data_IF_874337583218
#
_entry.id   IF_874337583218
#
_cell.length_a   1.000
_cell.length_b   1.000
_cell.length_c   1.000
_cell.angle_alpha   90.00
_cell.angle_beta   90.00
_cell.angle_gamma   90.00
#
_symmetry.space_group_name_H-M   'P 1'
#
loop_
_entity.id
_entity.type
_entity.pdbx_description
1 polymer ?
#
# COMPACT_ATOMS: atom_id res chain seq x y z
N UNK A 1 38.56 4.65 29.14
CA UNK A 1 37.31 4.65 28.73
C UNK A 1 36.52 4.12 27.45
N UNK A 2 36.14 2.86 27.43
CA UNK A 2 35.40 2.27 26.66
C UNK A 2 33.96 2.76 26.12
N UNK A 3 33.66 3.30 24.89
CA UNK A 3 32.19 3.81 24.52
C UNK A 3 31.77 3.39 24.13
N UNK A 4 31.12 1.89 24.68
CA UNK A 4 30.35 0.81 23.48
C UNK A 4 29.60 1.56 22.68
N UNK A 5 29.22 1.73 21.93
CA UNK A 5 28.22 2.30 20.90
C UNK A 5 27.42 1.04 20.48
N UNK A 6 26.72 0.75 21.22
CA UNK A 6 25.11 -0.23 21.07
C UNK A 6 25.25 -0.01 18.97
N UNK A 7 24.62 -1.12 18.65
CA UNK A 7 24.02 -0.85 16.87
C UNK A 7 23.19 -0.21 17.17
N UNK A 8 22.62 0.83 16.48
CA UNK A 8 21.10 1.20 16.46
C UNK A 8 20.24 -0.14 15.79
N UNK A 9 19.69 -0.76 16.29
CA UNK A 9 19.03 -1.72 15.63
C UNK A 9 18.08 -0.56 14.75
N UNK A 10 18.01 -0.90 12.88
CA UNK A 10 17.57 -0.42 12.38
C UNK A 10 16.12 -0.88 12.51
N UNK A 11 15.06 -1.09 13.19
CA UNK A 11 13.94 -1.01 13.59
C UNK A 11 13.26 -0.84 11.81
N UNK A 12 13.49 -2.17 11.35
CA UNK A 12 12.19 -2.30 10.65
C UNK A 12 11.21 -1.88 10.93
N UNK A 13 10.90 -0.88 10.67
CA UNK A 13 9.58 -0.12 10.76
C UNK A 13 8.64 -1.17 9.96
N UNK A 14 8.28 -1.90 10.49
CA UNK A 14 7.32 -3.03 9.92
C UNK A 14 6.08 -1.88 9.56
N UNK A 15 6.23 -1.38 8.35
CA UNK A 15 4.88 -0.73 7.58
C UNK A 15 3.85 -1.28 8.15
N UNK A 16 2.73 -0.80 8.73
CA UNK A 16 1.56 -1.68 9.02
C UNK A 16 1.30 -2.34 8.05
N UNK A 17 0.12 -3.34 7.80
CA UNK A 17 -0.30 -3.55 6.75
C UNK A 17 -1.13 -2.62 6.28
N UNK A 18 -1.46 -2.58 5.28
CA UNK A 18 -3.07 -1.90 4.43
C UNK A 18 -4.08 -2.48 4.69
N UNK A 19 -4.68 -2.19 5.34
CA UNK A 19 -6.51 -3.03 5.39
C UNK A 19 -7.42 -2.35 4.37
N UNK A 20 -7.20 -3.27 3.11
CA UNK A 20 -8.55 -3.38 2.10
C UNK A 20 -10.02 -3.12 2.56
N UNK A 21 -10.30 -2.03 2.30
CA UNK A 21 -12.11 -2.21 2.53
C UNK A 21 -12.93 -1.78 0.99
N UNK A 22 -13.80 -2.81 1.04
CA UNK A 22 -14.46 -3.00 -0.49
C UNK A 22 -15.36 -2.16 -0.41
N UNK A 23 -15.62 -0.82 -1.10
CA UNK A 23 -16.41 0.61 -0.74
C UNK A 23 -17.98 0.34 -1.56
N UNK A 24 -17.76 -0.46 -2.38
CA UNK A 24 -18.66 -0.79 -3.78
C UNK A 24 -17.99 -1.82 -4.76
N UNK A 25 -18.52 -2.18 -5.60
CA UNK A 25 -17.93 -2.93 -6.30
C UNK A 25 -17.28 -2.21 -7.74
N UNK A 26 -16.27 -3.23 -7.37
CA UNK A 26 -14.98 -2.31 -8.11
C UNK A 26 -14.16 -1.07 -7.94
N UNK A 27 -14.63 -0.74 -6.38
CA UNK A 27 -13.37 -0.15 -5.69
C UNK A 27 -13.42 -0.40 -4.62
N UNK A 28 -12.25 -0.44 -3.96
CA UNK A 28 -10.75 -0.77 -2.89
C UNK A 28 -10.84 0.83 -2.06
N UNK A 29 -10.71 0.76 -0.89
CA UNK A 29 -9.68 1.94 -0.08
C UNK A 29 -9.17 1.13 0.66
N UNK A 30 -7.80 1.31 0.59
CA UNK A 30 -7.13 1.05 1.25
C UNK A 30 -6.22 2.09 2.88
N UNK A 31 -6.30 1.50 4.09
CA UNK A 31 -5.95 2.54 5.08
C UNK A 31 -4.99 1.77 5.77
N UNK A 32 -3.60 2.46 6.43
CA UNK A 32 -2.24 2.28 6.98
C UNK A 32 -2.97 3.18 8.20
N UNK A 33 -2.62 2.43 9.21
CA UNK A 33 -2.92 2.83 10.54
C UNK A 33 -4.19 4.10 10.57
N UNK A 34 -5.15 3.71 9.91
CA UNK A 34 -6.48 4.45 9.84
C UNK A 34 -6.19 5.21 9.03
N UNK A 35 -4.85 6.14 8.48
CA UNK A 35 -5.09 7.10 7.55
C UNK A 35 -5.26 6.57 5.90
N UNK A 36 -5.62 7.44 5.18
CA UNK A 36 -5.82 6.42 3.47
C UNK A 36 -4.78 6.47 3.02
N UNK A 37 -4.03 5.29 2.43
CA UNK A 37 -2.76 4.90 1.79
C UNK A 37 -3.14 5.17 0.51
N UNK A 38 -4.61 4.76 0.17
CA UNK A 38 -4.42 4.69 -1.56
C UNK A 38 -6.01 4.03 -1.76
N UNK A 39 -5.93 3.98 -3.22
CA UNK A 39 -7.54 3.31 -3.93
C UNK A 39 -7.04 2.49 -4.77
N UNK A 40 -7.63 1.15 -5.09
CA UNK A 40 -7.47 0.56 -6.30
C UNK A 40 -9.51 0.52 -6.67
N UNK A 41 -9.47 0.94 -7.83
CA UNK A 41 -10.83 1.03 -9.18
C UNK A 41 -10.50 -0.04 -10.20
N UNK A 42 -11.99 -0.69 -10.54
CA UNK A 42 -11.54 -1.65 -11.79
C UNK A 42 -11.99 -0.70 -13.40
N UNK A 43 -11.50 -0.45 -13.77
CA UNK A 43 -11.17 0.13 -15.06
C UNK A 43 -12.33 -0.40 -16.10
N UNK A 44 -12.64 0.10 -17.07
CA UNK A 44 -14.07 -0.28 -18.08
C UNK A 44 -13.44 -1.39 -18.80
N UNK A 45 -11.99 -1.81 -18.97
CA UNK A 45 -11.30 -2.74 -19.58
C UNK A 45 -11.19 -4.13 -18.49
N UNK A 46 -11.70 -4.22 -17.59
CA UNK A 46 -11.50 -5.13 -16.62
C UNK A 46 -10.46 -4.95 -15.73
N UNK A 47 -8.94 -4.57 -15.70
CA UNK A 47 -8.01 -4.00 -15.21
C UNK A 47 -8.64 -3.23 -13.65
N UNK A 48 -7.49 -3.52 -12.96
CA UNK A 48 -7.35 -2.68 -11.60
C UNK A 48 -6.48 -1.27 -11.77
N UNK A 49 -6.89 -0.40 -11.58
CA UNK A 49 -5.66 0.67 -11.37
C UNK A 49 -5.32 0.87 -10.26
N UNK A 50 -4.32 1.12 -9.57
CA UNK A 50 -4.26 1.25 -8.30
C UNK A 50 -3.28 2.88 -8.11
N UNK A 51 -3.78 3.46 -7.22
CA UNK A 51 -3.63 4.99 -7.25
C UNK A 51 -3.17 5.50 -5.18
N UNK A 52 -1.62 5.64 -5.47
CA UNK A 52 -1.38 6.24 -4.04
C UNK A 52 -2.49 7.33 -3.44
N UNK A 53 -2.07 7.72 -2.04
CA UNK A 53 -2.71 8.44 -1.18
C UNK A 53 -2.75 10.03 -1.87
N UNK A 54 -1.54 10.40 -2.69
CA UNK A 54 -1.35 11.60 -3.51
C UNK A 54 -1.71 11.66 -4.85
N UNK A 55 -2.27 10.57 -5.05
CA UNK A 55 -3.17 10.59 -6.70
C UNK A 55 -2.02 9.81 -7.56
N UNK A 56 -1.23 9.20 -6.97
CA UNK A 56 0.23 8.76 -8.08
C UNK A 56 -0.80 7.16 -8.28
N UNK A 57 -0.66 7.36 -9.98
CA UNK A 57 -1.40 5.61 -10.02
C UNK A 57 -0.28 4.66 -10.37
N UNK A 58 -0.04 3.94 -9.54
CA UNK A 58 0.97 2.78 -9.27
C UNK A 58 1.15 1.92 -10.76
N UNK A 59 0.23 1.81 -11.54
CA UNK A 59 -0.32 0.96 -12.66
C UNK A 59 -1.68 0.35 -12.50
N UNK A 60 -1.84 -0.61 -13.66
CA UNK A 60 -2.75 -1.51 -14.11
C UNK A 60 -2.56 -2.58 -13.59
N UNK A 61 -3.46 -3.59 -12.97
CA UNK A 61 -3.23 -5.00 -12.69
C UNK A 61 -4.58 -5.94 -12.92
N UNK A 62 -3.99 -7.33 -13.42
CA UNK A 62 -5.07 -8.03 -13.98
C UNK A 62 -6.20 -8.70 -12.87
N UNK A 63 -5.50 -8.30 -11.67
CA UNK A 63 -6.63 -8.61 -10.53
C UNK A 63 -6.69 -7.63 -9.34
N UNK A 64 -7.44 -7.32 -8.57
CA UNK A 64 -7.62 -6.68 -7.56
C UNK A 64 -6.26 -6.85 -6.24
N UNK A 65 -5.68 -8.26 -6.25
CA UNK A 65 -4.82 -8.58 -5.35
C UNK A 65 -3.37 -8.19 -5.78
N UNK A 66 -3.70 -8.37 -7.18
CA UNK A 66 -2.20 -7.93 -7.64
C UNK A 66 -2.30 -6.36 -7.43
N UNK A 67 -3.01 -5.71 -7.67
CA UNK A 67 -2.73 -4.32 -7.17
C UNK A 67 -2.91 -3.99 -5.57
N UNK A 68 -2.79 -4.54 -4.69
CA UNK A 68 -2.84 -4.77 -3.36
C UNK A 68 -1.52 -4.69 -3.04
N UNK A 69 -0.98 -6.10 -3.86
CA UNK A 69 0.68 -5.96 -3.72
C UNK A 69 1.54 -5.04 -3.88
N UNK A 70 0.95 -4.02 -5.23
CA UNK A 70 1.63 -3.25 -5.71
C UNK A 70 2.31 -2.17 -4.16
N UNK A 71 1.22 -1.69 -3.64
CA UNK A 71 1.72 -1.05 -2.03
C UNK A 71 2.48 -1.45 -1.54
N UNK A 72 2.75 -2.56 -1.59
CA UNK A 72 3.74 -2.79 -0.38
C UNK A 72 5.34 -2.87 -0.96
N UNK A 73 5.94 -2.17 -1.51
CA UNK A 73 6.97 -2.20 -2.84
C UNK A 73 7.75 -1.30 -2.26
N UNK A 74 7.35 -0.30 -1.92
CA UNK A 74 7.37 1.04 -1.50
C UNK A 74 7.89 1.35 -0.39
N UNK A 75 8.99 0.70 0.26
CA UNK A 75 9.20 0.95 2.21
C UNK A 75 10.51 1.58 1.54
#
# INVERSE_FOLDING_TARGET
MTITTAPVARESRVSQPIHWKVIQRGLWIGKRDGEFAGMIESTRSGEFAAMTNLGEQLGLFPTADAAKQSFSQRV
#
